data_IF_922600474965
#
_entry.id   IF_922600474965
#
_cell.length_a   1.000
_cell.length_b   1.000
_cell.length_c   1.000
_cell.angle_alpha   90.00
_cell.angle_beta   90.00
_cell.angle_gamma   90.00
#
_symmetry.space_group_name_H-M   'P 1'
#
loop_
_entity.id
_entity.type
_entity.pdbx_description
1 polymer ?
#
# COMPACT_ATOMS: atom_id res chain seq x y z
N UNK A 1 -13.12 15.83 2.27
CA UNK A 1 -12.25 15.00 1.25
C UNK A 1 -10.89 15.88 0.51
N UNK A 2 -9.63 15.73 0.53
CA UNK A 2 -8.61 16.40 0.01
C UNK A 2 -8.81 16.73 -1.49
N UNK A 3 -8.01 16.70 -2.01
CA UNK A 3 -7.60 16.87 -3.49
C UNK A 3 -7.26 15.65 -4.05
N UNK A 4 -6.95 15.57 -4.87
CA UNK A 4 -6.27 14.01 -5.97
C UNK A 4 -4.75 14.41 -6.26
N UNK A 5 -5.05 15.76 -6.17
CA UNK A 5 -3.76 16.38 -7.12
C UNK A 5 -2.44 16.97 -5.92
N UNK A 6 -1.25 16.49 -5.97
CA UNK A 6 -0.23 17.10 -5.63
C UNK A 6 0.42 17.92 -6.02
N UNK A 7 0.41 19.26 -5.53
CA UNK A 7 1.27 20.14 -6.14
C UNK A 7 2.78 20.64 -4.99
N UNK A 8 3.64 20.09 -5.74
CA UNK A 8 5.25 20.95 -5.15
C UNK A 8 5.87 21.59 -5.87
N UNK A 9 5.95 23.04 -6.16
CA UNK A 9 6.46 24.18 -6.71
C UNK A 9 7.92 23.53 -7.21
N UNK A 10 8.87 23.08 -6.17
CA UNK A 10 10.51 23.00 -6.26
C UNK A 10 10.13 21.23 -7.13
N UNK A 11 9.17 20.74 -7.52
CA UNK A 11 9.62 19.69 -8.39
C UNK A 11 9.65 19.83 -9.81
N UNK A 12 9.88 19.19 -10.80
CA UNK A 12 9.71 18.79 -11.99
C UNK A 12 9.28 17.47 -12.30
N UNK A 13 7.61 16.83 -11.93
CA UNK A 13 7.33 15.65 -12.27
C UNK A 13 7.32 15.37 -14.06
N UNK A 14 7.44 16.14 -14.84
CA UNK A 14 7.45 16.24 -16.45
C UNK A 14 9.08 14.90 -16.52
N UNK A 15 9.74 14.76 -15.93
CA UNK A 15 10.78 13.85 -16.07
C UNK A 15 10.29 12.05 -15.27
N UNK A 16 9.36 12.60 -14.75
CA UNK A 16 9.06 10.90 -14.40
C UNK A 16 8.34 9.56 -15.20
N UNK A 17 9.04 8.97 -15.35
CA UNK A 17 9.29 7.76 -16.42
C UNK A 17 7.68 7.16 -15.92
N UNK A 18 6.46 7.49 -16.69
CA UNK A 18 5.11 7.22 -16.16
C UNK A 18 4.91 5.91 -16.89
N UNK A 19 5.68 4.88 -17.41
CA UNK A 19 5.58 3.47 -18.23
C UNK A 19 6.19 2.86 -16.93
N UNK A 20 7.07 3.28 -15.90
CA UNK A 20 7.66 2.42 -15.57
C UNK A 20 6.48 2.16 -14.17
N UNK A 21 5.40 2.44 -14.16
CA UNK A 21 4.30 2.48 -12.94
C UNK A 21 4.11 3.13 -11.50
N UNK A 22 4.59 4.20 -11.25
CA UNK A 22 5.02 4.83 -10.11
C UNK A 22 3.79 5.38 -9.41
N UNK A 23 4.39 5.12 -8.10
CA UNK A 23 3.58 5.13 -6.60
C UNK A 23 4.27 6.86 -6.08
N UNK A 24 3.55 7.30 -5.07
CA UNK A 24 3.64 8.64 -4.58
C UNK A 24 3.10 7.51 -3.39
N UNK A 25 4.58 7.98 -2.43
CA UNK A 25 4.44 7.62 -0.97
C UNK A 25 4.12 8.74 -0.31
N UNK A 26 3.40 9.02 0.23
CA UNK A 26 3.29 10.42 1.74
C UNK A 26 3.45 9.35 2.64
N UNK A 27 4.57 10.52 3.44
CA UNK A 27 5.04 9.92 4.70
C UNK A 27 4.34 9.79 5.85
N UNK A 28 4.35 9.27 6.76
CA UNK A 28 4.01 9.21 7.98
C UNK A 28 4.31 10.70 9.05
N UNK A 29 5.74 10.93 8.91
CA UNK A 29 6.07 12.13 9.63
C UNK A 29 6.35 13.33 8.48
N UNK A 30 6.63 14.76 9.34
CA UNK A 30 6.70 15.91 8.66
C UNK A 30 8.03 15.99 8.06
N UNK A 31 8.49 16.96 7.45
CA UNK A 31 9.58 17.64 6.75
C UNK A 31 10.26 17.62 7.78
N UNK A 32 10.22 17.88 8.85
CA UNK A 32 10.55 18.49 10.18
C UNK A 32 10.88 17.77 11.16
N UNK A 33 10.29 16.83 11.19
CA UNK A 33 10.54 15.70 12.13
C UNK A 33 11.17 14.44 11.79
N UNK A 34 10.97 14.21 10.35
CA UNK A 34 11.38 13.42 9.47
C UNK A 34 10.65 12.17 9.15
N UNK A 35 10.79 11.35 7.87
CA UNK A 35 9.93 10.60 7.74
C UNK A 35 9.31 9.68 8.27
N UNK A 36 9.97 8.97 9.05
CA UNK A 36 9.87 7.87 9.68
C UNK A 36 9.41 8.44 11.47
N UNK A 37 9.05 9.42 11.89
CA UNK A 37 9.29 9.68 13.25
C UNK A 37 7.73 9.23 13.49
N UNK A 38 7.84 8.18 13.43
CA UNK A 38 6.59 6.98 14.58
C UNK A 38 6.35 7.50 16.17
N UNK A 39 5.36 8.49 16.27
CA UNK A 39 4.79 9.05 17.15
C UNK A 39 4.04 7.51 17.59
N UNK A 40 3.97 6.97 18.69
CA UNK A 40 3.00 6.28 18.75
C UNK A 40 1.22 6.83 18.74
N UNK A 41 1.32 7.73 18.95
CA UNK A 41 0.11 8.45 19.34
C UNK A 41 -0.17 8.96 17.26
N UNK A 42 -1.65 7.95 17.12
CA UNK A 42 -2.13 8.09 15.34
C UNK A 42 -2.84 9.12 15.44
N UNK A 43 -3.31 10.22 15.99
CA UNK A 43 -4.04 11.57 15.97
C UNK A 43 -2.85 12.65 15.61
N UNK A 44 -0.90 12.35 15.86
CA UNK A 44 -0.69 13.42 15.32
C UNK A 44 0.61 12.81 14.07
N UNK A 45 -0.06 11.85 13.46
CA UNK A 45 1.08 11.90 12.10
C UNK A 45 0.12 12.16 10.86
N UNK A 46 0.33 12.04 10.39
CA UNK A 46 -0.37 13.03 8.71
C UNK A 46 -1.56 11.81 8.43
N UNK A 47 -2.46 13.03 8.07
CA UNK A 47 -3.81 11.60 7.62
C UNK A 47 -4.08 11.54 6.09
N UNK A 48 -2.71 11.90 5.26
CA UNK A 48 -2.75 11.57 4.22
C UNK A 48 -1.78 10.66 4.09
N UNK A 49 -1.04 9.46 4.80
CA UNK A 49 0.26 8.87 5.03
C UNK A 49 -0.85 7.87 4.28
N UNK A 50 -0.16 7.36 3.01
CA UNK A 50 -0.58 6.17 2.07
C UNK A 50 0.79 6.13 1.09
N UNK A 51 0.15 5.06 0.40
CA UNK A 51 0.80 5.05 -1.03
C UNK A 51 0.16 5.32 -1.99
N UNK A 52 -0.10 6.44 -2.55
CA UNK A 52 -0.80 6.82 -3.98
C UNK A 52 -0.22 6.25 -5.45
N UNK A 53 -0.98 6.19 -5.93
CA UNK A 53 -0.72 5.42 -7.80
C UNK A 53 -0.63 6.94 -8.38
N UNK A 54 0.59 6.92 -9.07
CA UNK A 54 0.42 8.04 -10.03
C UNK A 54 -0.15 7.84 -11.29
N UNK A 55 -1.44 8.25 -11.50
CA UNK A 55 -2.69 8.32 -12.77
C UNK A 55 -2.07 9.41 -13.95
N UNK A 56 -1.42 10.45 -13.71
CA UNK A 56 -1.51 11.66 -14.56
C UNK A 56 -0.40 12.77 -14.52
N UNK A 57 0.69 13.10 -14.83
CA UNK A 57 1.29 13.94 -14.83
C UNK A 57 0.62 15.25 -15.52
N UNK A 58 0.06 16.26 -14.68
CA UNK A 58 -0.90 17.15 -14.81
C UNK A 58 -0.08 18.43 -15.78
N UNK A 59 1.49 18.95 -15.18
CA UNK A 59 2.77 19.29 -15.25
C UNK A 59 4.03 19.58 -14.56
N UNK A 60 4.78 20.64 -15.11
CA UNK A 60 5.88 20.46 -13.91
C UNK A 60 5.68 20.05 -12.70
N UNK A 61 4.82 21.01 -12.10
CA UNK A 61 4.71 20.71 -10.58
C UNK A 61 3.11 20.30 -9.83
N UNK A 62 2.32 19.44 -10.77
CA UNK A 62 1.36 18.33 -10.69
C UNK A 62 1.14 17.25 -11.24
N UNK A 63 0.95 16.46 -10.03
CA UNK A 63 0.42 14.90 -10.45
C UNK A 63 -1.14 14.47 -9.77
N UNK A 64 -1.41 13.89 -11.27
CA UNK A 64 -3.12 13.42 -10.05
C UNK A 64 -2.81 11.91 -9.87
N UNK A 65 -3.58 11.62 -8.44
CA UNK A 65 -3.28 10.47 -7.78
C UNK A 65 -4.37 9.24 -7.53
N UNK A 66 -4.81 8.09 -8.33
CA UNK A 66 -5.70 7.39 -7.73
C UNK A 66 -6.79 7.73 -6.90
N UNK A 67 -6.54 8.45 -6.38
CA UNK A 67 -7.28 8.29 -4.97
C UNK A 67 -7.22 10.28 -4.32
N UNK A 68 -8.48 10.90 -3.94
CA UNK A 68 -8.19 11.70 -3.11
C UNK A 68 -7.40 11.89 -1.63
N UNK A 69 -7.04 12.34 -1.13
CA UNK A 69 -6.18 12.88 0.18
C UNK A 69 -7.31 12.84 0.83
N UNK A 70 -7.20 12.20 2.32
CA UNK A 70 -8.39 12.41 3.49
C UNK A 70 -8.59 14.09 3.77
N UNK A 71 -7.57 14.66 3.83
CA UNK A 71 -7.98 16.35 4.08
C UNK A 71 -6.74 16.93 3.27
N UNK A 72 -7.10 18.34 2.61
CA UNK A 72 -6.05 19.34 1.98
C UNK A 72 -4.87 19.54 3.33
N UNK A 73 -3.51 18.94 3.28
CA UNK A 73 -2.43 19.73 3.77
C UNK A 73 -1.30 20.37 2.75
N UNK A 74 -0.24 21.31 3.14
CA UNK A 74 0.14 22.22 2.74
C UNK A 74 1.60 21.72 3.53
N UNK A 75 2.10 21.07 4.53
CA UNK A 75 3.40 20.57 5.41
C UNK A 75 3.03 18.88 5.31
N UNK A 76 3.48 18.42 4.01
CA UNK A 76 3.82 16.93 3.27
C UNK A 76 5.13 16.73 3.16
N UNK A 77 5.80 15.40 4.01
CA UNK A 77 6.86 14.80 2.83
C UNK A 77 6.45 13.20 2.17
N UNK A 78 6.80 13.04 1.32
CA UNK A 78 6.89 12.66 0.26
C UNK A 78 8.27 11.81 -1.16
N UNK A 79 8.02 11.05 -1.15
CA UNK A 79 9.04 9.77 -2.17
C UNK A 79 7.90 9.60 -3.10
N UNK A 80 8.73 9.44 -4.40
CA UNK A 80 8.35 8.99 -5.69
C UNK A 80 9.18 7.69 -5.59
N UNK A 81 8.43 6.61 -5.96
CA UNK A 81 8.98 5.02 -6.62
C UNK A 81 8.35 4.35 -7.30
N UNK A 82 8.92 3.04 -7.72
CA UNK A 82 8.25 2.28 -8.41
C UNK A 82 7.38 1.60 -7.61
N UNK A 83 6.17 1.01 -8.14
CA UNK A 83 5.30 -0.67 -7.51
C UNK A 83 6.19 -1.18 -6.80
N UNK A 84 5.74 -1.64 -5.89
CA UNK A 84 6.57 -2.90 -5.09
C UNK A 84 6.55 -4.34 -5.72
N UNK A 85 5.03 -4.52 -6.36
CA UNK A 85 4.77 -5.74 -6.58
C UNK A 85 4.46 -5.17 -8.10
N UNK A 86 4.70 -6.65 -8.87
CA UNK A 86 4.67 -7.70 -9.77
C UNK A 86 4.77 -8.72 -10.40
N UNK A 87 4.61 -9.37 -11.16
CA UNK A 87 4.72 -10.54 -12.20
C UNK A 87 5.92 -10.61 -13.43
N UNK A 88 6.32 -11.67 -12.87
CA UNK A 88 6.78 -12.68 -14.46
C UNK A 88 6.71 -14.21 -14.25
N UNK A 89 7.16 -14.42 -15.60
CA UNK A 89 6.82 -15.88 -15.99
C UNK A 89 8.14 -16.26 -16.55
N UNK A 90 8.12 -17.88 -15.88
CA UNK A 90 9.10 -18.92 -16.30
C UNK A 90 8.09 -19.72 -17.13
N UNK A 91 8.50 -20.24 -18.17
CA UNK A 91 7.57 -21.15 -19.41
C UNK A 91 6.14 -20.78 -18.80
N UNK A 92 5.44 -22.17 -18.45
CA UNK A 92 4.21 -22.05 -18.08
C UNK A 92 3.82 -22.00 -16.69
N UNK A 93 4.84 -21.27 -16.23
CA UNK A 93 4.51 -20.48 -14.44
C UNK A 93 4.58 -19.13 -14.43
N UNK A 94 3.50 -18.68 -13.56
CA UNK A 94 3.52 -17.39 -13.57
C UNK A 94 3.58 -16.98 -11.86
N UNK A 95 4.42 -16.17 -11.97
CA UNK A 95 4.64 -15.82 -10.42
C UNK A 95 4.38 -14.30 -9.91
N UNK A 96 3.56 -14.13 -9.22
CA UNK A 96 2.98 -13.37 -8.46
C UNK A 96 3.44 -12.34 -6.94
N UNK A 97 4.79 -11.19 -6.97
CA UNK A 97 4.98 -11.06 -6.12
C UNK A 97 4.23 -9.61 -5.38
N UNK A 98 3.61 -10.23 -4.52
CA UNK A 98 2.46 -9.00 -4.03
C UNK A 98 3.42 -8.19 -2.55
N UNK A 99 3.20 -7.14 -2.67
CA UNK A 99 3.61 -6.12 -0.81
C UNK A 99 2.24 -6.08 -0.75
N UNK A 100 2.65 -6.33 1.12
CA UNK A 100 2.05 -6.33 2.16
C UNK A 100 2.03 -5.40 2.91
N UNK A 101 2.84 -4.29 2.41
CA UNK A 101 3.42 -3.28 3.51
C UNK A 101 3.02 -1.82 2.87
N UNK A 102 3.11 -1.47 1.56
CA UNK A 102 2.79 -0.29 1.04
C UNK A 102 1.14 -0.01 0.79
N UNK A 103 0.48 -0.77 0.57
CA UNK A 103 -0.97 -0.31 0.60
C UNK A 103 -1.87 -1.07 1.35
N UNK A 104 -1.28 -1.39 2.04
CA UNK A 104 -1.77 -1.71 3.69
C UNK A 104 -2.53 -1.16 4.35
N UNK A 105 -3.76 -1.02 4.74
CA UNK A 105 -4.84 -0.52 5.28
C UNK A 105 -4.48 -0.06 7.09
N UNK A 106 -4.14 1.22 7.57
CA UNK A 106 -3.81 1.46 9.06
C UNK A 106 -5.40 0.88 9.63
N UNK A 107 -4.77 0.12 10.65
CA UNK A 107 -5.77 -0.41 11.17
C UNK A 107 -5.85 -0.21 12.77
N UNK A 108 -6.46 -0.54 14.07
CA UNK A 108 -6.31 -0.18 15.21
C UNK A 108 -5.98 -2.04 15.88
N UNK A 109 -4.97 -2.09 15.98
CA UNK A 109 -4.73 -3.56 16.40
C UNK A 109 -5.12 -4.30 17.81
N UNK A 110 -5.83 -2.83 18.18
CA UNK A 110 -6.73 -3.49 19.81
C UNK A 110 -8.31 -4.60 18.79
N UNK A 111 -8.63 -3.76 18.15
CA UNK A 111 -9.88 -4.47 17.60
C UNK A 111 -9.67 -5.86 16.72
N UNK A 112 -10.91 -6.52 17.23
CA UNK A 112 -9.97 -7.49 16.44
C UNK A 112 -11.31 -7.78 15.39
N UNK A 113 -12.05 -6.97 15.45
CA UNK A 113 -13.07 -6.78 14.39
C UNK A 113 -12.63 -6.11 13.00
N UNK A 114 -11.43 -6.38 12.78
CA UNK A 114 -10.91 -5.52 11.29
C UNK A 114 -11.83 -5.88 9.76
N UNK A 115 -12.81 -5.56 9.93
CA UNK A 115 -13.89 -5.39 8.72
C UNK A 115 -12.96 -4.13 8.06
N UNK A 116 -13.29 -4.37 6.63
CA UNK A 116 -13.17 -3.22 5.72
C UNK A 116 -11.96 -3.19 5.70
N UNK A 117 -10.89 -3.67 5.85
CA UNK A 117 -9.36 -3.28 6.06
C UNK A 117 -8.75 -4.18 4.91
N UNK A 118 -7.68 -3.91 3.98
CA UNK A 118 -6.99 -4.38 2.97
C UNK A 118 -5.75 -4.51 3.04
N UNK A 119 -5.09 -5.44 3.06
CA UNK A 119 -3.69 -6.01 3.01
C UNK A 119 -3.05 -5.44 1.78
N UNK A 120 -3.50 -5.99 0.47
CA UNK A 120 -3.50 -5.10 -0.46
C UNK A 120 -3.22 -4.14 -1.05
N UNK A 121 -4.42 -3.23 -0.71
CA UNK A 121 -5.50 -2.13 -1.13
C UNK A 121 -5.68 -2.88 -2.31
N UNK A 122 -6.79 -1.75 -2.63
CA UNK A 122 -7.93 -2.46 -4.09
C UNK A 122 -6.85 -1.97 -5.25
N UNK A 123 -6.08 -1.35 -5.86
CA UNK A 123 -5.41 -1.37 -7.20
C UNK A 123 -4.45 -2.66 -6.79
N UNK A 124 -3.68 -2.86 -6.30
CA UNK A 124 -2.85 -4.31 -6.26
C UNK A 124 -3.75 -5.41 -6.28
N UNK A 125 -4.61 -4.87 -5.59
CA UNK A 125 -5.62 -6.77 -5.44
C UNK A 125 -6.21 -6.70 -6.89
N UNK A 126 -6.77 -5.59 -7.71
CA UNK A 126 -7.71 -5.52 -8.81
C UNK A 126 -6.52 -6.21 -10.00
N UNK A 127 -5.47 -5.48 -10.00
CA UNK A 127 -4.18 -6.05 -10.53
C UNK A 127 -4.16 -7.36 -10.55
N UNK A 128 -4.04 -7.88 -9.21
CA UNK A 128 -3.62 -9.26 -9.33
C UNK A 128 -4.78 -10.52 -9.55
N UNK A 129 -5.79 -10.04 -9.38
CA UNK A 129 -6.65 -10.75 -9.97
C UNK A 129 -7.30 -10.50 -11.40
N UNK A 130 -6.97 -9.48 -12.00
CA UNK A 130 -7.24 -9.16 -13.16
C UNK A 130 -6.22 -9.95 -13.94
N UNK A 131 -5.17 -9.91 -13.51
CA UNK A 131 -3.63 -10.54 -14.21
C UNK A 131 -3.79 -12.15 -14.33
N UNK A 132 -4.13 -12.49 -12.88
CA UNK A 132 -4.58 -14.29 -12.76
C UNK A 132 -5.84 -14.75 -14.11
N UNK A 133 -6.59 -13.52 -14.15
CA UNK A 133 -7.84 -13.85 -15.00
C UNK A 133 -7.42 -14.22 -16.43
N UNK A 134 -6.58 -13.26 -16.74
CA UNK A 134 -6.15 -13.25 -18.34
C UNK A 134 -4.50 -13.59 -18.33
N UNK A 135 -4.35 -14.36 -17.47
CA UNK A 135 -3.14 -15.27 -17.58
C UNK A 135 -3.83 -16.79 -18.36
N UNK A 136 -2.45 -17.17 -19.24
CA UNK A 136 -2.74 -18.57 -20.08
C UNK A 136 -1.61 -19.77 -18.97
N UNK A 137 -0.99 -19.11 -18.34
CA UNK A 137 -0.17 -19.86 -16.97
C UNK A 137 -0.84 -21.32 -16.95
N UNK A 138 -0.15 -22.96 -16.74
CA UNK A 138 -1.19 -24.06 -15.75
C UNK A 138 -0.99 -23.74 -14.11
N UNK A 139 0.16 -23.12 -14.25
CA UNK A 139 0.68 -22.71 -12.53
C UNK A 139 0.87 -21.21 -12.47
N UNK A 140 -0.06 -21.07 -11.00
CA UNK A 140 0.34 -19.91 -10.23
C UNK A 140 1.01 -19.77 -9.04
N UNK A 141 1.67 -19.17 -8.95
CA UNK A 141 2.54 -18.76 -7.49
C UNK A 141 2.78 -17.41 -7.00
N UNK A 142 2.08 -17.39 -5.69
CA UNK A 142 1.74 -16.01 -5.41
C UNK A 142 2.76 -15.76 -4.24
N UNK A 143 4.09 -14.89 -4.31
CA UNK A 143 5.01 -14.73 -3.17
C UNK A 143 4.71 -13.73 -2.59
N UNK A 144 4.21 -14.10 -0.99
CA UNK A 144 3.95 -13.09 -0.16
C UNK A 144 4.80 -12.99 1.04
N UNK A 145 5.02 -11.74 1.53
CA UNK A 145 6.28 -11.24 2.35
C UNK A 145 5.73 -11.97 3.85
N UNK A 146 4.24 -12.16 3.72
CA UNK A 146 3.34 -12.52 5.06
C UNK A 146 2.87 -13.41 4.67
N UNK A 147 2.88 -15.23 5.79
CA UNK A 147 1.94 -15.99 5.64
C UNK A 147 0.61 -16.08 5.38
N UNK A 148 0.43 -16.59 4.40
CA UNK A 148 -0.72 -16.55 4.20
C UNK A 148 -2.03 -17.73 5.18
N UNK A 149 -1.50 -18.61 5.01
CA UNK A 149 -2.50 -19.35 6.31
C UNK A 149 -1.87 -19.46 7.58
N UNK A 150 -0.66 -19.50 7.62
CA UNK A 150 -0.67 -19.69 9.36
C UNK A 150 -0.71 -18.51 10.07
N UNK A 151 -0.81 -18.87 10.94
CA UNK A 151 -1.35 -17.87 12.24
C UNK A 151 -0.58 -17.14 13.03
N UNK A 152 0.45 -15.98 12.83
CA UNK A 152 1.22 -15.99 13.35
C UNK A 152 1.13 -15.54 15.26
N UNK A 153 1.72 -16.50 15.54
CA UNK A 153 1.76 -16.71 17.27
C UNK A 153 2.53 -15.91 17.89
N UNK A 154 1.59 -14.90 18.06
CA UNK A 154 2.78 -13.97 18.88
C UNK A 154 3.35 -14.49 20.49
N UNK A 155 3.87 -13.30 20.83
CA UNK A 155 4.10 -13.78 23.28
C UNK A 155 2.98 -14.12 23.57
N UNK A 156 2.70 -15.38 23.96
CA UNK A 156 1.11 -15.71 24.72
C UNK A 156 0.46 -17.01 23.77
N UNK A 157 0.87 -17.52 22.90
CA UNK A 157 0.88 -18.80 22.46
C UNK A 157 -0.40 -18.79 21.55
N UNK A 158 -1.17 -19.66 21.06
CA UNK A 158 -2.46 -19.99 20.39
C UNK A 158 -3.51 -19.33 21.22
N UNK A 159 -3.71 -19.24 21.86
CA UNK A 159 -4.99 -18.14 22.83
C UNK A 159 -4.55 -16.34 22.76
N UNK A 160 -3.44 -16.25 22.42
CA UNK A 160 -3.23 -15.06 22.17
C UNK A 160 -3.70 -14.63 20.76
N UNK A 161 -4.86 -13.63 20.68
CA UNK A 161 -4.82 -13.12 19.62
C UNK A 161 -4.08 -13.03 18.09
N UNK A 162 -3.67 -14.29 17.39
CA UNK A 162 -3.32 -13.97 15.89
C UNK A 162 -3.85 -12.69 14.85
N UNK A 163 -5.00 -12.84 14.91
CA UNK A 163 -5.50 -11.73 14.65
C UNK A 163 -5.30 -9.94 14.74
N UNK A 164 -5.17 -10.48 15.98
CA UNK A 164 -4.55 -8.70 16.26
C UNK A 164 -3.33 -8.06 16.12
N UNK A 165 -2.56 -9.15 15.46
CA UNK A 165 -0.95 -8.65 14.80
C UNK A 165 -1.17 -7.95 13.92
N UNK A 166 -0.73 -6.93 13.26
CA UNK A 166 -0.92 -5.84 12.21
C UNK A 166 -0.36 -6.62 10.91
N UNK A 167 0.67 -6.90 11.14
CA UNK A 167 1.58 -7.76 10.14
C UNK A 167 0.77 -9.58 9.05
N UNK A 168 -0.17 -9.72 9.95
CA UNK A 168 -0.93 -11.02 9.56
C UNK A 168 -1.97 -11.30 8.66
N UNK A 169 -2.08 -11.91 7.76
CA UNK A 169 -3.23 -11.79 6.96
C UNK A 169 -4.64 -12.38 7.65
N UNK A 170 -4.09 -13.43 9.05
CA UNK A 170 -5.15 -13.43 9.89
C UNK A 170 -6.05 -12.15 10.46
N UNK A 171 -5.91 -11.23 10.02
CA UNK A 171 -6.49 -10.14 10.58
C UNK A 171 -7.16 -9.44 9.47
N UNK A 172 -7.22 -9.82 8.46
CA UNK A 172 -7.49 -9.41 7.02
C UNK A 172 -8.62 -10.38 6.23
N UNK A 173 -9.70 -10.77 7.33
CA UNK A 173 -10.43 -11.72 6.80
C UNK A 173 -11.24 -11.81 5.48
N UNK A 174 -12.09 -10.11 5.61
CA UNK A 174 -12.53 -9.96 3.73
C UNK A 174 -12.20 -10.34 2.92
N UNK A 175 -10.36 -9.75 2.75
CA UNK A 175 -9.79 -9.47 1.71
C UNK A 175 -9.04 -11.07 1.75
N UNK A 176 -9.24 -12.11 2.32
CA UNK A 176 -9.07 -13.33 2.30
C UNK A 176 -9.75 -14.27 1.83
N UNK A 177 -11.09 -14.44 2.00
CA UNK A 177 -12.22 -15.38 1.45
C UNK A 177 -12.33 -14.99 0.43
#
# INVERSE_FOLDING_TARGET
AGSDILHDPDADFTKLPLDEMLNLHVHWGTPEAGVNDMKFDNDEGNKNSYVYDIVEVIDANRVRVHMPAKVNDTDISYSIGRRSYGKFRVSNCEFYLIDTRGDRDMHDVRNRDKKGVSMLGKPQREWLLSSMQQSDADFFFVISTVPFMIPHSGAGGFEADAANKEEAWTGFFDERE
#
